data_IF_580968909835
#
_entry.id   IF_580968909835
#
_cell.length_a   1.000
_cell.length_b   1.000
_cell.length_c   1.000
_cell.angle_alpha   90.00
_cell.angle_beta   90.00
_cell.angle_gamma   90.00
#
_symmetry.space_group_name_H-M   'P 1'
#
loop_
_entity.id
_entity.type
_entity.pdbx_description
1 polymer ?
#
# COMPACT_ATOMS: atom_id res chain seq x y z
N UNK A 1 10.46 -10.45 32.42
CA UNK A 1 9.42 -10.34 31.40
C UNK A 1 10.51 -9.54 30.09
N UNK A 2 10.52 -10.10 28.94
CA UNK A 2 10.99 -9.62 28.02
C UNK A 2 10.62 -8.12 27.08
N UNK A 3 11.19 -7.16 26.90
CA UNK A 3 10.58 -5.76 26.44
C UNK A 3 9.77 -6.45 25.28
N UNK A 4 8.31 -5.75 24.68
CA UNK A 4 7.79 -5.77 24.14
C UNK A 4 7.87 -4.52 22.68
N UNK A 5 9.24 -3.66 23.30
CA UNK A 5 8.84 -1.91 22.65
C UNK A 5 10.11 -1.99 21.84
N UNK A 6 11.13 -2.87 21.46
CA UNK A 6 12.41 -2.63 20.71
C UNK A 6 12.03 -2.54 19.36
N UNK A 7 10.67 -3.19 18.44
CA UNK A 7 10.55 -3.42 17.39
C UNK A 7 9.46 -2.66 16.25
N UNK A 8 8.91 -1.87 17.28
CA UNK A 8 7.84 -1.15 16.31
C UNK A 8 8.00 0.06 16.62
N UNK A 9 9.54 0.99 16.77
CA UNK A 9 9.53 2.29 16.68
C UNK A 9 9.54 2.64 14.44
N UNK A 10 10.24 1.92 14.01
CA UNK A 10 10.37 1.72 12.84
C UNK A 10 9.12 1.65 11.62
N UNK A 11 8.49 0.79 12.09
CA UNK A 11 7.05 0.96 11.28
C UNK A 11 6.16 2.05 11.51
N UNK A 12 5.56 2.66 12.66
CA UNK A 12 5.06 3.80 12.88
C UNK A 12 5.60 4.88 12.02
N UNK A 13 7.29 5.20 11.98
CA UNK A 13 7.30 6.21 11.90
C UNK A 13 7.66 6.34 10.28
N UNK A 14 7.61 4.88 9.72
CA UNK A 14 7.49 4.96 8.18
C UNK A 14 5.85 5.33 7.84
N UNK A 15 4.86 4.53 8.31
CA UNK A 15 3.51 4.80 8.23
C UNK A 15 3.52 6.25 8.40
N UNK A 16 4.17 7.18 9.38
CA UNK A 16 3.40 8.42 9.80
C UNK A 16 4.52 9.50 8.14
N UNK A 17 5.30 8.92 8.06
CA UNK A 17 6.49 9.49 6.88
C UNK A 17 5.54 9.48 5.56
N UNK A 18 4.69 8.32 5.33
CA UNK A 18 4.06 8.02 3.81
C UNK A 18 2.94 9.04 4.21
N UNK A 19 2.19 9.03 4.78
CA UNK A 19 0.90 10.08 5.23
C UNK A 19 0.65 11.29 4.97
N UNK A 20 2.11 11.71 5.39
CA UNK A 20 2.45 12.63 5.58
C UNK A 20 2.80 13.19 4.03
N UNK A 21 3.97 12.36 3.59
CA UNK A 21 4.06 12.87 1.86
C UNK A 21 2.83 13.39 1.02
N UNK A 22 1.78 12.01 1.48
CA UNK A 22 0.29 11.75 0.75
C UNK A 22 -0.67 13.04 0.71
N UNK A 23 -0.84 13.70 2.25
CA UNK A 23 -1.69 14.93 2.55
C UNK A 23 -0.87 15.81 1.98
N UNK A 24 0.32 16.06 1.67
CA UNK A 24 0.70 17.40 1.28
C UNK A 24 0.63 17.25 -0.47
N UNK A 25 0.82 16.03 -1.03
CA UNK A 25 0.79 15.75 -2.60
C UNK A 25 -0.93 15.72 -3.13
N UNK A 26 -1.72 15.60 -1.96
CA UNK A 26 -3.35 15.45 -2.36
C UNK A 26 -3.85 16.99 -1.47
N UNK A 27 -2.98 17.68 -0.82
CA UNK A 27 -3.59 18.97 -0.36
C UNK A 27 -4.50 18.91 0.82
N UNK A 28 -4.34 17.30 1.12
CA UNK A 28 -5.41 16.74 2.63
C UNK A 28 -6.59 16.20 2.20
N UNK A 29 -7.00 16.32 0.72
CA UNK A 29 -8.24 16.01 0.11
C UNK A 29 -7.98 14.09 -0.18
N UNK A 30 -8.29 13.57 0.85
CA UNK A 30 -8.79 11.87 0.39
C UNK A 30 -9.86 11.47 0.41
N UNK A 31 -11.09 12.13 0.61
CA UNK A 31 -11.84 11.68 0.68
C UNK A 31 -12.63 10.92 -1.06
N UNK A 32 -12.15 11.11 -2.06
CA UNK A 32 -12.42 11.04 -3.50
C UNK A 32 -11.22 9.81 -3.80
N UNK A 33 -10.52 9.54 -2.62
CA UNK A 33 -9.26 8.43 -3.13
C UNK A 33 -9.27 7.11 -2.83
N UNK A 34 -9.07 6.29 -3.94
CA UNK A 34 -9.57 4.41 -3.90
C UNK A 34 -7.67 4.03 -3.42
N UNK A 35 -7.64 3.40 -2.67
CA UNK A 35 -6.28 2.68 -2.50
C UNK A 35 -6.38 1.06 -2.45
N UNK A 36 -5.56 0.55 -2.62
CA UNK A 36 -5.26 -0.67 -2.82
C UNK A 36 -3.52 -1.01 -1.65
N UNK A 37 -3.93 -2.15 -0.79
CA UNK A 37 -3.31 -2.56 -0.23
C UNK A 37 -2.95 -4.11 -0.40
N UNK A 38 -1.29 -4.42 -1.02
CA UNK A 38 -1.77 -6.13 -1.88
C UNK A 38 -1.39 -6.89 -0.81
N UNK A 39 -0.81 -6.66 0.38
CA UNK A 39 0.27 -7.08 1.39
C UNK A 39 -0.50 -6.47 2.55
N UNK A 40 -1.68 -6.79 2.77
CA UNK A 40 -2.36 -6.22 4.31
C UNK A 40 -1.53 -6.71 5.47
N UNK A 41 -1.40 -7.98 5.19
CA UNK A 41 -0.80 -8.04 6.67
C UNK A 41 -1.74 -7.49 7.88
N UNK A 42 -0.93 -7.14 8.94
CA UNK A 42 -1.53 -6.61 10.10
C UNK A 42 -2.77 -5.32 9.88
N UNK A 43 -2.93 -4.62 8.63
CA UNK A 43 -4.19 -3.79 7.91
C UNK A 43 -3.09 -2.11 8.48
N UNK A 44 -2.23 -2.24 8.85
CA UNK A 44 -1.94 -1.14 9.58
C UNK A 44 -1.55 0.27 8.44
N UNK A 45 -1.46 -0.16 7.04
CA UNK A 45 -1.36 0.98 6.49
C UNK A 45 -2.61 1.45 5.75
N UNK A 46 -3.68 -0.04 5.54
CA UNK A 46 -4.70 0.07 4.43
C UNK A 46 -5.84 1.17 5.58
N UNK A 47 -5.59 0.30 7.08
CA UNK A 47 -6.81 1.23 8.11
C UNK A 47 -6.36 2.67 8.32
N UNK A 48 -4.92 2.57 8.37
CA UNK A 48 -4.46 4.66 8.39
C UNK A 48 -4.90 4.87 7.01
N UNK A 49 -5.00 4.72 5.88
CA UNK A 49 -5.80 5.62 4.71
C UNK A 49 -7.15 5.19 4.98
N UNK A 50 -7.88 4.54 5.85
CA UNK A 50 -9.43 4.24 6.13
C UNK A 50 -9.66 5.41 6.79
N UNK A 51 -8.61 5.70 8.02
CA UNK A 51 -8.92 6.73 9.44
C UNK A 51 -9.15 7.78 8.67
N UNK A 52 -7.93 8.52 7.23
CA UNK A 52 -7.33 9.91 6.91
C UNK A 52 -8.73 9.59 5.98
N UNK A 53 -10.10 9.12 6.00
CA UNK A 53 -11.06 9.32 5.12
C UNK A 53 -11.44 9.17 3.95
N UNK A 54 -10.13 8.10 3.28
CA UNK A 54 -10.45 7.73 1.62
C UNK A 54 -11.77 7.02 1.53
N UNK A 55 -12.61 7.02 0.39
CA UNK A 55 -13.44 6.38 -0.23
C UNK A 55 -13.50 4.93 -0.03
N UNK A 56 -12.50 4.49 -0.75
CA UNK A 56 -12.61 2.85 -0.48
C UNK A 56 -11.29 2.66 -0.54
N UNK A 57 -11.19 1.45 0.54
CA UNK A 57 -9.27 0.63 0.41
C UNK A 57 -9.96 -0.58 0.08
N UNK A 58 -9.08 -1.27 -0.37
CA UNK A 58 -9.15 -3.16 -0.61
C UNK A 58 -7.83 -2.96 0.13
N UNK A 59 -8.05 -3.96 0.45
CA UNK A 59 -6.96 -5.08 0.99
C UNK A 59 -6.97 -6.56 0.80
N UNK A 60 -5.79 -6.84 0.05
CA UNK A 60 -5.41 -8.03 0.21
C UNK A 60 -4.30 -9.32 1.42
N UNK A 61 -4.76 -10.61 1.64
CA UNK A 61 -4.30 -11.17 2.47
C UNK A 61 -4.40 -12.46 2.17
N UNK A 62 -3.26 -13.33 2.35
CA UNK A 62 -3.01 -14.70 1.78
C UNK A 62 -3.55 -15.66 2.87
N UNK A 63 -3.07 -15.09 4.36
CA UNK A 63 -3.72 -16.22 5.29
C UNK A 63 -5.01 -15.98 6.05
N UNK A 64 -5.45 -16.72 5.77
CA UNK A 64 -7.24 -16.33 6.30
C UNK A 64 -6.87 -16.46 7.97
N UNK A 65 -6.14 -16.43 8.84
CA UNK A 65 -6.62 -16.21 9.73
C UNK A 65 -6.03 -14.95 10.27
N UNK A 66 -4.96 -14.29 9.22
CA UNK A 66 -4.48 -12.50 9.67
C UNK A 66 -5.83 -12.08 8.71
N UNK A 67 -6.24 -12.60 7.94
CA UNK A 67 -7.81 -12.01 7.18
C UNK A 67 -8.78 -11.80 7.99
N UNK A 68 -9.42 -13.04 8.66
CA UNK A 68 -9.94 -12.95 9.62
C UNK A 68 -9.89 -11.99 10.69
N UNK A 69 -9.07 -12.15 11.17
CA UNK A 69 -8.37 -10.99 12.55
C UNK A 69 -8.58 -9.34 12.03
N UNK A 70 -8.26 -9.44 10.54
CA UNK A 70 -8.61 -7.89 9.77
C UNK A 70 -9.81 -7.44 9.15
N UNK A 71 -10.54 -8.49 9.33
CA UNK A 71 -12.08 -8.42 9.46
C UNK A 71 -12.79 -8.09 10.72
N UNK A 72 -12.72 -8.70 11.77
CA UNK A 72 -12.99 -8.52 12.90
C UNK A 72 -12.24 -6.84 13.40
N UNK A 73 -11.25 -6.35 13.47
CA UNK A 73 -10.74 -5.16 13.31
C UNK A 73 -11.79 -3.91 12.75
N UNK A 74 -11.83 -4.08 11.58
CA UNK A 74 -12.62 -3.58 10.63
C UNK A 74 -13.72 -3.33 11.15
N UNK A 75 -14.50 -4.88 11.43
CA UNK A 75 -15.84 -4.47 11.87
C UNK A 75 -16.02 -3.89 13.51
N UNK A 76 -15.62 -3.96 14.27
CA UNK A 76 -15.02 -3.18 15.48
C UNK A 76 -14.55 -1.64 15.26
N UNK A 77 -14.10 -1.42 14.36
CA UNK A 77 -13.96 0.21 13.80
C UNK A 77 -14.76 0.89 12.95
N UNK A 78 -15.65 -0.43 12.32
CA UNK A 78 -17.25 0.36 11.41
C UNK A 78 -16.40 1.17 10.14
N UNK A 79 -15.63 0.65 9.44
CA UNK A 79 -14.29 0.88 8.54
C UNK A 79 -15.25 0.18 7.77
N UNK A 80 -16.50 0.64 7.01
CA UNK A 80 -17.27 -0.66 5.76
C UNK A 80 -16.58 -0.03 4.60
N UNK A 81 -15.94 0.86 4.37
CA UNK A 81 -15.38 1.30 3.24
C UNK A 81 -14.29 0.59 2.69
N UNK A 82 -13.39 -0.47 3.55
CA UNK A 82 -12.23 -1.20 3.72
C UNK A 82 -13.29 -2.90 3.10
N UNK A 83 -12.66 -3.42 2.24
CA UNK A 83 -12.89 -4.65 1.15
C UNK A 83 -11.73 -5.60 1.60
N UNK A 84 -11.76 -6.55 2.19
CA UNK A 84 -10.31 -7.23 2.49
C UNK A 84 -10.86 -8.51 1.68
N UNK A 85 -10.09 -8.97 0.83
CA UNK A 85 -9.82 -10.17 -0.11
C UNK A 85 -9.07 -11.42 0.34
N UNK A 86 -9.30 -12.40 0.22
CA UNK A 86 -8.77 -13.75 0.85
C UNK A 86 -7.92 -14.13 -0.61
N UNK A 87 -6.31 -14.09 -0.74
CA UNK A 87 -5.99 -14.49 -2.11
C UNK A 87 -4.67 -14.07 -2.03
N UNK A 88 -3.95 -14.57 -3.11
CA UNK A 88 -2.73 -14.32 -3.89
C UNK A 88 -2.72 -12.76 -4.17
N UNK A 89 -1.60 -12.04 -3.86
CA UNK A 89 -1.37 -10.82 -4.47
C UNK A 89 -2.03 -10.46 -6.15
N UNK A 90 -0.81 -11.62 -6.55
CA UNK A 90 -1.22 -11.39 -7.97
C UNK A 90 -2.21 -11.63 -8.43
N UNK A 91 -3.06 -12.84 -8.13
CA UNK A 91 -4.30 -13.05 -8.42
C UNK A 91 -5.25 -12.43 -8.08
N UNK A 92 -5.25 -11.64 -7.32
CA UNK A 92 -6.22 -10.66 -6.83
C UNK A 92 -5.98 -9.16 -7.61
N UNK A 93 -4.54 -8.50 -8.03
CA UNK A 93 -4.78 -7.56 -8.91
C UNK A 93 -4.92 -7.88 -10.40
N UNK A 94 -4.65 -9.00 -10.68
CA UNK A 94 -5.26 -9.22 -12.12
C UNK A 94 -6.51 -9.48 -12.57
N UNK A 95 -6.99 -10.14 -11.19
CA UNK A 95 -8.73 -9.48 -11.52
C UNK A 95 -9.15 -8.25 -11.34
N UNK A 96 -8.68 -7.36 -11.35
CA UNK A 96 -8.95 -5.79 -10.55
C UNK A 96 -8.76 -5.44 -12.20
N UNK A 97 -8.38 -5.70 -13.03
CA UNK A 97 -8.32 -5.08 -14.39
C UNK A 97 -8.67 -4.26 -14.81
N UNK A 98 -10.09 -3.40 -14.46
CA UNK A 98 -11.80 -2.17 -14.36
C UNK A 98 -11.00 -0.95 -13.20
N UNK A 99 -10.14 -1.54 -12.28
CA UNK A 99 -10.26 -0.51 -11.16
C UNK A 99 -9.61 0.81 -11.31
N UNK A 100 -9.35 1.69 -11.10
CA UNK A 100 -8.47 2.64 -10.90
C UNK A 100 -8.19 3.18 -9.53
N UNK A 101 -7.29 3.03 -8.98
CA UNK A 101 -6.64 3.13 -7.68
C UNK A 101 -5.42 4.44 -7.77
N UNK A 102 -5.95 5.26 -7.19
CA UNK A 102 -5.13 6.88 -6.36
C UNK A 102 -3.67 6.23 -5.97
N UNK A 103 -3.57 5.32 -4.68
CA UNK A 103 -2.86 4.50 -4.11
C UNK A 103 -2.65 3.21 -4.48
N UNK A 104 -1.77 2.46 -4.28
CA UNK A 104 -1.06 0.94 -4.29
C UNK A 104 -0.08 0.97 -3.11
N UNK A 105 -0.32 0.31 -2.24
CA UNK A 105 0.86 -0.29 -0.97
C UNK A 105 1.34 -1.16 -1.08
N UNK A 106 2.34 -1.29 -1.31
CA UNK A 106 2.66 -2.72 -1.42
C UNK A 106 4.31 -2.74 -0.33
N UNK A 107 3.86 -3.37 0.87
CA UNK A 107 4.78 -4.13 1.77
C UNK A 107 4.87 -5.67 1.60
N UNK A 108 5.97 -6.11 0.45
CA UNK A 108 5.73 -7.22 0.14
C UNK A 108 7.11 -7.96 1.03
N UNK A 109 6.28 -9.45 1.44
CA UNK A 109 7.43 -10.26 2.07
C UNK A 109 8.97 -10.28 1.14
N UNK A 110 10.02 -9.72 2.20
CA UNK A 110 11.48 -9.42 1.46
C UNK A 110 12.09 -10.65 0.79
N UNK A 111 12.88 -10.79 -0.38
CA UNK A 111 13.33 -12.14 -0.99
C UNK A 111 12.93 -12.84 -1.87
N UNK A 112 11.55 -12.13 -2.25
CA UNK A 112 10.22 -13.66 -2.58
C UNK A 112 10.48 -12.54 -4.66
N UNK A 113 10.87 -11.68 -4.43
CA UNK A 113 10.76 -10.82 -6.24
C UNK A 113 9.74 -10.51 -6.68
N UNK A 114 8.44 -10.10 -5.90
CA UNK A 114 7.41 -9.79 -5.69
C UNK A 114 7.27 -8.63 -6.87
N UNK A 115 8.16 -7.59 -6.38
CA UNK A 115 8.45 -6.07 -6.88
C UNK A 115 8.26 -6.06 -8.93
N UNK A 116 9.51 -7.24 -9.19
CA UNK A 116 9.62 -7.04 -10.85
C UNK A 116 8.29 -8.10 -11.17
N UNK A 117 7.47 -8.15 -10.77
CA UNK A 117 6.27 -10.01 -10.98
C UNK A 117 5.34 -8.63 -10.84
N UNK A 118 4.86 -7.73 -10.01
CA UNK A 118 3.73 -6.90 -10.31
C UNK A 118 4.04 -5.47 -10.93
N UNK A 119 5.04 -4.93 -11.23
CA UNK A 119 5.33 -3.97 -12.08
C UNK A 119 4.83 -3.87 -13.73
N UNK A 120 4.75 -5.14 -14.37
CA UNK A 120 3.99 -5.30 -15.76
C UNK A 120 2.15 -5.20 -15.18
N UNK A 121 1.69 -5.27 -14.22
CA UNK A 121 -0.02 -5.30 -14.32
C UNK A 121 -0.13 -4.04 -13.23
N UNK A 122 0.71 -3.50 -12.89
CA UNK A 122 -0.21 -2.09 -11.44
C UNK A 122 -0.39 -0.59 -12.77
N UNK A 123 0.33 -0.76 -13.75
CA UNK A 123 -0.46 0.56 -14.66
C UNK A 123 -2.01 0.24 -15.56
N UNK A 124 -2.53 -1.29 -15.55
CA UNK A 124 -3.90 -1.91 -15.75
C UNK A 124 -4.50 -1.17 -14.56
N UNK A 125 -4.44 -0.99 -13.39
CA UNK A 125 -5.04 -0.54 -12.13
C UNK A 125 -4.91 0.39 -11.54
N UNK A 126 -3.85 1.26 -11.88
CA UNK A 126 -3.89 2.78 -11.39
C UNK A 126 -4.77 4.06 -12.03
N UNK A 127 -5.16 4.97 -11.28
CA UNK A 127 -5.77 6.13 -11.91
C UNK A 127 -4.30 6.49 -12.85
N UNK A 128 -5.07 7.46 -13.66
CA UNK A 128 -3.88 8.47 -14.18
C UNK A 128 -3.17 9.59 -12.76
N UNK A 129 -1.64 9.46 -13.15
CA UNK A 129 -1.39 10.28 -12.01
C UNK A 129 -1.43 9.37 -10.54
N UNK A 130 -1.84 7.61 -10.75
CA UNK A 130 -1.88 6.97 -9.37
C UNK A 130 -0.43 6.74 -8.75
N UNK A 131 -0.18 6.63 -7.71
CA UNK A 131 0.69 6.54 -6.65
C UNK A 131 0.98 5.46 -6.35
N UNK A 132 2.52 4.65 -5.99
CA UNK A 132 2.77 3.24 -5.43
C UNK A 132 3.93 3.31 -4.22
N UNK A 133 3.17 3.22 -3.55
CA UNK A 133 4.37 3.33 -2.07
C UNK A 133 4.63 1.62 -1.95
N UNK A 134 5.88 1.88 -2.03
CA UNK A 134 7.02 0.36 -1.80
C UNK A 134 7.53 0.60 -0.54
N UNK A 135 7.28 -0.44 0.29
CA UNK A 135 8.78 -0.96 1.12
C UNK A 135 9.67 -2.17 0.76
N UNK A 136 10.95 -1.82 0.88
CA UNK A 136 11.89 -2.80 0.43
C UNK A 136 13.40 -2.69 1.29
N UNK A 137 13.83 -3.87 1.03
CA UNK A 137 16.02 -4.40 1.41
C UNK A 137 16.26 -3.60 1.20
N UNK A 138 16.27 -3.03 -0.27
CA UNK A 138 16.89 -2.21 -0.61
C UNK A 138 16.68 -0.78 -1.51
N UNK A 139 17.36 0.12 -1.98
CA UNK A 139 16.91 1.40 -2.82
C UNK A 139 16.49 0.76 -3.96
N UNK A 140 15.19 1.14 -4.36
CA UNK A 140 14.42 -0.06 -5.73
C UNK A 140 15.03 1.38 -7.31
N UNK A 141 15.09 0.77 -8.46
CA UNK A 141 15.38 1.89 -9.74
C UNK A 141 13.50 1.58 -9.73
N UNK A 142 13.21 2.94 -10.15
CA UNK A 142 11.86 2.99 -10.80
C UNK A 142 11.64 2.21 -11.62
N UNK A 143 10.68 1.37 -12.06
CA UNK A 143 10.14 0.95 -13.39
C UNK A 143 9.74 1.89 -14.65
N UNK A 144 9.97 1.26 -16.11
CA UNK A 144 9.38 1.77 -17.14
C UNK A 144 7.70 3.00 -16.57
N UNK A 145 7.63 3.73 -17.42
CA UNK A 145 6.35 4.57 -16.88
C UNK A 145 6.19 4.97 -15.75
N UNK A 146 7.22 4.59 -14.59
CA UNK A 146 6.95 5.36 -12.80
C UNK A 146 8.25 6.66 -13.19
N UNK A 147 8.02 7.43 -12.03
CA UNK A 147 8.79 7.79 -11.32
C UNK A 147 8.84 8.10 -9.71
N UNK A 148 10.27 8.29 -9.21
CA UNK A 148 10.21 8.01 -7.48
C UNK A 148 9.73 9.76 -7.08
N UNK A 149 9.16 10.51 -6.53
CA UNK A 149 8.08 11.30 -6.12
C UNK A 149 9.76 11.93 -4.53
N UNK A 150 9.51 10.52 -3.88
CA UNK A 150 10.10 10.61 -2.65
C UNK A 150 10.63 9.02 -1.89
N UNK A 151 11.63 9.60 -1.82
CA UNK A 151 12.09 7.91 -0.91
C UNK A 151 13.00 8.34 0.21
N UNK A 152 13.23 7.72 1.37
CA UNK A 152 14.03 7.52 2.85
C UNK A 152 14.32 5.92 2.94
N UNK A 153 14.81 6.17 4.15
CA UNK A 153 15.19 4.88 4.49
C UNK A 153 15.19 4.90 6.23
N UNK A 154 14.38 3.95 6.95
CA UNK A 154 14.24 3.47 8.64
C UNK A 154 14.87 2.44 8.90
N UNK A 155 16.29 2.36 9.53
CA UNK A 155 16.90 0.94 10.01
C UNK A 155 17.48 0.11 8.82
N UNK A 156 16.50 -0.61 8.55
CA UNK A 156 17.01 -1.59 6.89
C UNK A 156 16.15 -1.85 5.71
N UNK A 157 15.13 -1.19 6.57
CA UNK A 157 14.00 -0.46 5.23
C UNK A 157 14.03 0.66 4.56
N UNK A 158 14.03 0.76 3.48
CA UNK A 158 14.38 1.33 2.13
C UNK A 158 12.53 1.80 1.59
N UNK A 159 12.01 3.06 1.83
CA UNK A 159 10.89 3.14 1.13
C UNK A 159 10.53 4.24 0.06
N UNK A 160 9.40 3.98 -0.94
CA UNK A 160 9.65 5.03 -1.89
C UNK A 160 7.93 4.92 -2.18
N UNK A 161 8.18 6.33 -2.47
CA UNK A 161 6.89 7.02 -3.47
C UNK A 161 6.77 7.40 -5.03
N UNK A 162 6.33 6.22 -5.63
CA UNK A 162 6.25 6.65 -7.35
C UNK A 162 5.13 7.21 -7.68
N UNK A 163 5.10 7.70 -8.58
CA UNK A 163 4.28 8.10 -9.45
C UNK A 163 3.92 7.77 -10.85
N UNK A 164 2.79 7.12 -11.28
CA UNK A 164 3.05 6.95 -12.78
C UNK A 164 2.29 7.55 -13.40
N UNK A 165 3.53 8.24 -14.26
CA UNK A 165 3.22 9.14 -15.55
C UNK A 165 2.62 8.09 -16.61
N UNK A 166 1.49 8.24 -16.73
CA UNK A 166 0.81 7.90 -18.24
C UNK A 166 1.66 8.33 -19.42
N UNK A 167 2.34 6.78 -20.09
CA UNK A 167 3.14 6.84 -21.18
C UNK A 167 1.88 8.12 -21.89
N UNK A 168 2.13 9.34 -22.25
CA UNK A 168 1.78 10.52 -23.24
C UNK A 168 1.57 9.21 -24.45
N UNK A 169 0.43 8.82 -25.02
CA UNK A 169 0.48 8.25 -26.39
C UNK A 169 0.60 9.84 -27.51
#
# INVERSE_FOLDING_TARGET
>A
MPDVETLRPTPDRVRETLFNWLNHLWGGEFADKQVLDLFAGSGALGFEAASRGVAHVQMVERDKTAASALRTLRDKLKADMIRIHVGDAMQVAERMDASRFDLILLDPPFGQGWLPRLWPILPGILAEGGLVYVEAENAIEPPEGFTILRQDKAGAVHYHLLEFAALRK
#
